data_IF_986256906092
#
_entry.id   IF_986256906092
#
_cell.length_a   1.000
_cell.length_b   1.000
_cell.length_c   1.000
_cell.angle_alpha   90.00
_cell.angle_beta   90.00
_cell.angle_gamma   90.00
#
_symmetry.space_group_name_H-M   'P 1'
#
loop_
_entity.id
_entity.type
_entity.pdbx_description
1 polymer ?
#
# COMPACT_ATOMS: atom_id res chain seq x y z
N UNK A 1 5.22 9.27 -5.30
CA UNK A 1 5.55 7.97 -4.30
C UNK A 1 7.08 7.76 -4.48
N UNK A 2 8.01 7.05 -5.54
CA UNK A 2 9.06 6.82 -5.08
C UNK A 2 10.19 7.36 -5.79
N UNK A 3 9.97 8.28 -6.58
CA UNK A 3 11.06 9.30 -7.36
C UNK A 3 11.77 7.76 -8.33
N UNK A 4 10.60 7.23 -8.94
CA UNK A 4 10.58 6.08 -10.08
C UNK A 4 11.81 4.57 -9.26
N UNK A 5 11.63 4.60 -7.81
CA UNK A 5 11.61 3.02 -7.64
C UNK A 5 13.44 3.61 -6.78
N UNK A 6 13.65 4.90 -6.63
CA UNK A 6 15.10 5.37 -6.28
C UNK A 6 14.59 5.01 -4.09
N UNK A 7 13.25 5.70 -4.14
CA UNK A 7 13.25 5.62 -2.43
C UNK A 7 11.82 4.32 -2.30
N UNK A 8 12.01 2.91 -2.64
CA UNK A 8 10.66 2.04 -2.30
C UNK A 8 10.65 2.16 -0.92
N UNK A 9 11.56 2.69 0.20
CA UNK A 9 11.49 2.70 1.66
C UNK A 9 12.36 1.66 1.95
N UNK A 10 12.72 1.20 3.41
CA UNK A 10 13.71 0.39 4.07
C UNK A 10 13.28 -0.23 5.25
N UNK A 11 12.08 -0.26 5.82
CA UNK A 11 11.54 -0.96 6.68
C UNK A 11 11.31 -2.09 6.15
N UNK A 12 11.31 -3.23 6.89
CA UNK A 12 10.71 -4.45 7.12
C UNK A 12 9.17 -4.07 7.04
N UNK A 13 8.72 -4.54 5.97
CA UNK A 13 7.12 -4.27 5.79
C UNK A 13 6.27 -5.00 7.06
N UNK A 14 6.83 -6.21 7.11
CA UNK A 14 6.10 -7.56 8.41
C UNK A 14 6.55 -6.58 9.71
N UNK A 15 7.88 -5.64 10.10
CA UNK A 15 7.84 -5.03 11.05
C UNK A 15 6.92 -3.72 11.36
N UNK A 16 7.13 -3.30 10.26
CA UNK A 16 6.50 -2.13 10.50
C UNK A 16 4.67 -2.42 10.67
N UNK A 17 4.20 -3.02 10.16
CA UNK A 17 2.64 -3.32 10.19
C UNK A 17 2.65 -3.94 11.91
N UNK A 18 3.27 -4.99 11.83
CA UNK A 18 3.31 -5.33 13.03
C UNK A 18 3.56 -4.55 14.34
N UNK A 19 3.99 -3.46 14.50
CA UNK A 19 4.41 -2.45 15.33
C UNK A 19 3.34 -1.76 15.05
N UNK A 20 2.49 -1.48 14.40
CA UNK A 20 1.67 -0.10 14.21
C UNK A 20 0.00 -1.06 14.38
N UNK A 21 0.03 -2.67 14.22
CA UNK A 21 -0.68 -3.23 14.71
C UNK A 21 -0.72 -3.80 16.06
N UNK A 22 -0.22 -3.59 17.04
CA UNK A 22 -0.08 -3.91 18.49
C UNK A 22 1.06 -2.81 19.26
N UNK A 23 1.14 -2.07 18.82
CA UNK A 23 2.32 -1.16 19.56
C UNK A 23 2.01 0.63 18.64
N UNK A 24 0.57 0.66 18.25
CA UNK A 24 0.69 1.82 17.84
C UNK A 24 0.87 3.15 18.90
N UNK A 25 1.61 4.41 18.47
CA UNK A 25 2.03 5.06 18.90
C UNK A 25 0.72 5.90 19.41
N UNK A 26 0.57 6.10 20.95
CA UNK A 26 -0.52 6.92 22.27
C UNK A 26 0.41 8.65 21.95
N UNK A 27 -0.50 9.45 21.78
CA UNK A 27 -0.12 10.52 21.72
C UNK A 27 -0.46 11.27 23.10
N UNK A 28 -1.50 10.84 23.80
CA UNK A 28 -2.26 11.11 25.14
C UNK A 28 -3.03 12.26 24.86
N UNK A 29 -3.20 12.87 23.70
CA UNK A 29 -4.42 13.46 23.52
C UNK A 29 -5.40 12.87 23.61
N UNK A 30 -7.02 13.24 24.31
CA UNK A 30 -7.73 12.84 24.14
C UNK A 30 -9.09 13.20 22.91
N UNK A 31 -8.54 14.18 22.19
CA UNK A 31 -8.89 14.63 20.49
C UNK A 31 -8.12 13.56 19.98
N UNK A 32 -7.44 12.86 19.93
CA UNK A 32 -6.83 12.13 18.92
C UNK A 32 -7.21 10.70 19.36
N UNK A 33 -7.56 10.20 20.20
CA UNK A 33 -7.44 9.06 20.83
C UNK A 33 -8.56 7.57 20.13
N UNK A 34 -9.92 8.25 19.59
CA UNK A 34 -10.57 7.87 18.28
C UNK A 34 -10.10 7.31 17.07
N UNK A 35 -9.35 8.80 16.70
CA UNK A 35 -8.60 8.31 15.44
C UNK A 35 -7.07 7.11 15.27
N UNK A 36 -6.48 7.27 16.73
CA UNK A 36 -5.50 6.74 16.97
C UNK A 36 -5.67 4.89 16.94
N UNK A 37 -7.01 5.43 17.93
CA UNK A 37 -7.92 3.44 17.50
C UNK A 37 -8.12 3.38 16.51
N UNK A 38 -8.54 3.77 15.48
CA UNK A 38 -9.07 3.68 14.44
C UNK A 38 -7.88 3.19 13.70
N UNK A 39 -6.75 4.06 13.46
CA UNK A 39 -5.27 3.75 12.72
C UNK A 39 -4.61 1.97 13.51
N UNK A 40 -5.07 1.81 14.78
CA UNK A 40 -4.17 1.01 15.07
C UNK A 40 -4.86 -0.35 14.67
N UNK A 41 -6.68 -0.54 14.69
CA UNK A 41 -7.09 -1.55 13.61
C UNK A 41 -6.91 -1.68 12.62
N UNK A 42 -6.21 -0.31 11.40
CA UNK A 42 -6.52 -0.57 10.27
C UNK A 42 -5.26 -0.99 10.24
N UNK A 43 -4.15 -0.68 10.94
CA UNK A 43 -3.27 -1.78 10.24
C UNK A 43 -2.82 -3.24 11.04
N UNK A 44 -3.77 -3.59 11.97
CA UNK A 44 -4.01 -4.72 11.78
C UNK A 44 -4.74 -5.85 10.74
N UNK A 45 -5.40 -4.80 10.48
CA UNK A 45 -6.47 -5.22 8.87
C UNK A 45 -5.29 -5.32 7.99
N UNK A 46 -4.41 -4.43 7.62
CA UNK A 46 -3.80 -4.39 6.81
C UNK A 46 -2.15 -5.71 6.95
N UNK A 47 -2.16 -5.88 8.20
CA UNK A 47 -1.37 -7.27 8.56
C UNK A 47 -1.67 -8.17 8.28
N UNK A 48 -2.93 -8.81 8.12
CA UNK A 48 -3.60 -9.69 7.62
C UNK A 48 -3.93 -9.90 5.96
N UNK A 49 -3.87 -8.48 5.55
CA UNK A 49 -3.74 -8.54 4.44
C UNK A 49 -2.33 -8.55 3.75
N UNK A 50 -1.41 -7.98 4.60
CA UNK A 50 0.12 -9.00 3.80
C UNK A 50 0.17 -10.30 4.14
N UNK A 51 -0.28 -11.14 4.86
CA UNK A 51 -0.45 -12.74 5.06
C UNK A 51 -0.77 -13.48 4.06
N UNK A 52 -2.12 -12.50 3.36
CA UNK A 52 -2.80 -13.24 2.42
C UNK A 52 -2.02 -12.65 1.24
N UNK A 53 -1.65 -11.35 1.28
CA UNK A 53 -0.68 -11.11 -0.27
C UNK A 53 0.13 -11.90 -0.43
N UNK A 54 1.33 -12.50 0.42
CA UNK A 54 2.11 -13.33 0.28
C UNK A 54 1.62 -14.75 0.20
N UNK A 55 0.96 -15.09 1.03
CA UNK A 55 0.85 -16.58 0.15
C UNK A 55 -0.05 -16.35 -1.00
N UNK A 56 -0.57 -15.52 -1.70
CA UNK A 56 -1.28 -15.33 -2.98
C UNK A 56 -0.64 -15.03 -4.18
N UNK A 57 0.79 -14.78 -3.44
CA UNK A 57 1.77 -13.98 -4.63
C UNK A 57 2.88 -15.05 -4.84
N UNK A 58 2.95 -15.71 -3.59
CA UNK A 58 4.02 -16.63 -3.91
C UNK A 58 5.66 -15.99 -3.05
N UNK A 59 5.26 -14.80 -2.44
CA UNK A 59 6.27 -13.59 -1.57
C UNK A 59 6.45 -13.90 -0.61
N UNK A 60 8.06 -13.52 -0.55
CA UNK A 60 8.91 -13.71 0.79
C UNK A 60 8.45 -13.00 1.75
N UNK A 61 7.58 -12.59 2.77
CA UNK A 61 7.04 -11.82 3.93
C UNK A 61 7.98 -11.39 4.81
N UNK A 62 9.27 -12.14 5.21
CA UNK A 62 10.34 -11.56 5.50
C UNK A 62 11.33 -10.58 4.64
N UNK A 63 10.96 -10.62 3.68
CA UNK A 63 12.06 -10.27 2.58
C UNK A 63 11.32 -8.51 1.82
N UNK A 64 10.22 -8.70 2.14
CA UNK A 64 9.03 -7.15 1.70
C UNK A 64 9.92 -5.93 2.50
N UNK A 65 10.25 -5.06 1.75
CA UNK A 65 10.50 -3.64 2.38
C UNK A 65 9.58 -2.71 1.90
N UNK A 66 9.63 -1.43 2.70
CA UNK A 66 8.21 -0.56 2.43
C UNK A 66 8.72 0.68 2.84
N UNK A 67 7.73 1.53 3.31
CA UNK A 67 7.67 2.61 4.36
C UNK A 67 7.61 2.24 5.51
N UNK A 68 7.94 3.46 6.38
CA UNK A 68 7.11 3.00 7.89
C UNK A 68 5.87 2.55 8.27
N UNK A 69 5.00 2.99 7.59
CA UNK A 69 3.80 2.91 7.40
C UNK A 69 3.37 1.18 6.48
N UNK A 70 4.45 0.54 6.18
CA UNK A 70 3.82 -1.01 5.24
C UNK A 70 3.18 -0.71 3.58
N UNK A 71 3.90 0.82 3.69
CA UNK A 71 3.72 0.72 1.74
C UNK A 71 4.44 0.31 1.50
N UNK A 72 5.08 -0.15 -0.43
CA UNK A 72 5.28 -1.74 -0.70
C UNK A 72 6.06 -0.93 -2.32
N UNK A 73 6.59 -1.46 -2.73
CA UNK A 73 6.80 -1.08 -4.25
C UNK A 73 6.85 0.10 -4.99
N UNK A 74 6.58 0.40 -6.47
CA UNK A 74 6.95 1.75 -6.79
C UNK A 74 5.70 2.75 -6.40
N UNK A 75 4.75 1.98 -6.40
CA UNK A 75 3.77 2.74 -6.17
C UNK A 75 3.06 3.44 -4.89
N UNK A 76 3.52 2.71 -3.47
CA UNK A 76 3.30 2.87 -2.59
C UNK A 76 2.25 2.51 -2.06
N UNK A 77 1.80 1.23 -2.43
CA UNK A 77 0.79 0.64 -1.83
C UNK A 77 0.43 -0.26 -0.87
N UNK A 78 -0.51 -0.08 -0.05
CA UNK A 78 -0.54 -0.93 1.20
C UNK A 78 -1.39 -1.75 0.87
N UNK A 79 -0.56 -3.38 1.90
CA UNK A 79 -1.14 -4.56 1.61
C UNK A 79 -2.48 -4.48 0.77
N UNK A 80 -3.66 -3.97 1.08
CA UNK A 80 -5.07 -4.10 1.13
C UNK A 80 -4.95 -4.15 -0.40
N UNK A 81 -4.20 -2.58 -0.63
CA UNK A 81 -5.08 -1.73 -2.30
C UNK A 81 -3.97 -3.10 -2.96
N UNK A 82 -2.74 -3.34 -2.75
CA UNK A 82 -2.16 -4.60 -3.27
C UNK A 82 -2.96 -5.51 -4.02
N UNK A 83 -3.73 -6.20 -2.88
CA UNK A 83 -4.42 -7.73 -3.22
C UNK A 83 -5.67 -6.99 -4.09
N UNK A 84 -6.09 -5.65 -3.99
CA UNK A 84 -7.75 -5.17 -4.61
C UNK A 84 -7.14 -4.60 -5.71
N UNK A 85 -6.16 -4.03 -6.21
CA UNK A 85 -6.28 -2.99 -6.88
C UNK A 85 -5.02 -3.71 -7.89
N UNK A 86 -4.16 -4.57 -7.91
CA UNK A 86 -2.92 -4.78 -8.36
C UNK A 86 -3.08 -5.61 -9.81
N UNK A 87 -2.93 -5.29 -11.10
CA UNK A 87 -2.94 -5.82 -12.11
C UNK A 87 -1.98 -6.28 -12.65
N UNK A 88 -1.84 -7.15 -13.35
CA UNK A 88 -1.05 -8.32 -14.68
C UNK A 88 -0.60 -7.18 -15.87
N UNK A 89 0.20 -6.08 -16.05
CA UNK A 89 0.10 -5.25 -16.46
C UNK A 89 0.74 -5.69 -18.08
N UNK A 90 2.05 -6.81 -17.90
CA UNK A 90 2.76 -6.81 -18.83
C UNK A 90 2.29 -8.55 -19.56
N UNK A 91 1.29 -9.01 -18.87
CA UNK A 91 0.94 -10.42 -19.14
C UNK A 91 1.38 -11.83 -18.77
N UNK A 92 2.68 -11.41 -18.08
CA UNK A 92 3.34 -12.80 -17.73
C UNK A 92 2.86 -13.65 -16.35
N UNK A 93 1.43 -13.51 -16.05
CA UNK A 93 0.73 -14.29 -15.04
C UNK A 93 0.76 -13.30 -13.67
N UNK A 94 1.62 -13.14 -12.95
CA UNK A 94 2.11 -12.52 -11.90
C UNK A 94 1.84 -11.13 -11.88
N UNK A 95 1.99 -10.42 -10.52
CA UNK A 95 1.87 -9.20 -9.76
C UNK A 95 2.64 -8.61 -9.02
N UNK A 96 3.77 -7.96 -9.90
CA UNK A 96 5.18 -7.64 -9.39
C UNK A 96 5.33 -5.81 -9.38
N UNK A 97 4.70 -5.23 -8.31
CA UNK A 97 4.93 -3.64 -8.15
C UNK A 97 5.93 -3.34 -7.68
N UNK A 98 7.09 -4.08 -7.20
CA UNK A 98 8.37 -3.72 -6.63
C UNK A 98 9.47 -3.21 -7.98
N UNK A 99 9.61 -3.94 -9.05
CA UNK A 99 10.53 -3.88 -9.92
C UNK A 99 10.10 -3.63 -11.19
N UNK A 100 8.59 -4.67 -11.37
CA UNK A 100 8.30 -4.13 -12.98
C UNK A 100 7.52 -3.49 -13.22
N UNK A 101 7.72 -1.92 -14.10
CA UNK A 101 7.08 -1.09 -14.18
C UNK A 101 5.50 -1.23 -15.38
N UNK A 102 5.10 -2.38 -15.44
CA UNK A 102 4.06 -2.37 -16.58
C UNK A 102 3.26 -2.72 -15.36
N UNK A 103 3.43 -3.77 -14.80
CA UNK A 103 2.88 -3.96 -13.55
C UNK A 103 2.19 -2.70 -12.34
N UNK A 104 3.37 -2.23 -12.27
CA UNK A 104 2.79 -0.69 -11.21
C UNK A 104 2.37 0.36 -12.01
N UNK A 105 2.08 0.34 -13.31
CA UNK A 105 1.63 1.73 -13.94
C UNK A 105 0.31 1.11 -14.41
N UNK A 106 -0.27 0.02 -14.49
CA UNK A 106 -1.15 -1.00 -15.00
C UNK A 106 -2.22 -0.77 -13.45
N UNK A 107 -1.11 -1.20 -12.12
CA UNK A 107 -1.78 -1.25 -11.26
C UNK A 107 -2.30 0.61 -10.60
N UNK A 108 -1.63 0.93 -10.94
CA UNK A 108 -1.76 2.82 -10.32
C UNK A 108 -2.85 2.80 -10.91
N UNK A 109 -3.32 2.83 -12.72
CA UNK A 109 -4.14 3.74 -13.59
C UNK A 109 -5.84 2.74 -12.80
N UNK A 110 -5.61 1.29 -12.81
CA UNK A 110 -6.59 0.38 -12.38
C UNK A 110 -6.86 1.11 -10.81
N UNK A 111 -6.16 1.44 -10.04
CA UNK A 111 -6.49 2.18 -8.46
C UNK A 111 -7.27 3.53 -9.04
N UNK A 112 -7.01 4.15 -9.68
CA UNK A 112 -7.54 5.55 -9.69
C UNK A 112 -9.33 5.18 -10.57
N UNK A 113 -9.04 4.31 -11.39
CA UNK A 113 -10.30 4.13 -12.05
C UNK A 113 -11.40 3.38 -11.07
N UNK A 114 -11.10 2.46 -10.68
CA UNK A 114 -11.42 1.40 -9.59
C UNK A 114 -12.01 1.87 -8.39
N UNK A 115 -11.19 2.56 -7.28
CA UNK A 115 -11.81 3.18 -6.40
C UNK A 115 -12.51 4.12 -6.61
N UNK A 116 -13.17 4.82 -7.84
CA UNK A 116 -14.17 5.60 -8.15
C UNK A 116 -13.32 7.10 -8.29
N UNK A 117 -14.14 7.76 -8.59
CA UNK A 117 -13.68 9.71 -8.80
C UNK A 117 -12.97 10.24 -9.94
N UNK A 118 -11.87 8.83 -10.58
CA UNK A 118 -11.41 9.55 -11.76
C UNK A 118 -12.54 9.32 -13.08
N UNK A 119 -12.54 10.59 -13.89
CA UNK A 119 -13.16 10.74 -15.06
C UNK A 119 -11.95 11.21 -16.01
N UNK A 120 -12.03 10.37 -17.11
CA UNK A 120 -11.40 10.67 -18.32
C UNK A 120 -11.57 12.19 -19.17
N UNK A 121 -10.64 12.35 -18.86
CA UNK A 121 -10.53 13.85 -19.69
C UNK A 121 -11.52 15.34 -18.59
N UNK A 122 -11.36 14.59 -17.07
CA UNK A 122 -11.94 15.77 -16.76
C UNK A 122 -11.12 16.61 -15.87
N UNK A 123 -11.64 17.56 -15.45
CA UNK A 123 -10.72 18.95 -14.71
C UNK A 123 -10.31 18.34 -13.57
N UNK A 124 -9.10 18.68 -12.82
CA UNK A 124 -8.49 17.99 -11.54
C UNK A 124 -8.73 18.89 -11.06
N UNK A 125 -8.45 20.45 -10.89
CA UNK A 125 -9.02 21.20 -10.11
C UNK A 125 -9.75 22.72 -10.96
N UNK A 126 -9.94 23.58 -10.36
CA UNK A 126 -10.15 24.80 -11.32
C UNK A 126 -9.78 26.22 -10.15
N UNK A 127 -8.74 27.06 -9.76
CA UNK A 127 -8.64 27.70 -9.00
C UNK A 127 -10.03 28.58 -8.18
N UNK A 128 -9.73 28.83 -7.38
CA UNK A 128 -10.42 29.57 -5.75
C UNK A 128 -10.67 30.95 -6.67
#
# INVERSE_FOLDING_TARGET
>A
ETSYGANTGRYRVLDALYTLAFNYPRSGDPAKAERELRRERFFRDELAQLFALCQEEGLDITGLTGSYAGAMGLGQFMPSSYRQYAVDGDGDGHRNLFDDYDDAFASIANYFVAKGGWVRGGQIAVPA
#
